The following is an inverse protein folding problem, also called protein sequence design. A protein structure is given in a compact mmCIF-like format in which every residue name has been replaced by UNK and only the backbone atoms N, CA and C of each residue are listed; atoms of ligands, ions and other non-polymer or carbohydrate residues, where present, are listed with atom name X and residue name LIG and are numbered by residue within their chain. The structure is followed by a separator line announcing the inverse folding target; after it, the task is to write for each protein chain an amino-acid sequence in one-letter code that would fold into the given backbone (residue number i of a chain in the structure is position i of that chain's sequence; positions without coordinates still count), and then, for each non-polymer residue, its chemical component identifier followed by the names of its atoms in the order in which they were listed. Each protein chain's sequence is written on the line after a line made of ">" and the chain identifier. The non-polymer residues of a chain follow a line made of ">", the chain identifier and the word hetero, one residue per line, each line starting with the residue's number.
data_IF_567828599782
#
_entry.id   IF_567828599782
#
_cell.length_a   1.000
_cell.length_b   1.000
_cell.length_c   1.000
_cell.angle_alpha   90.00
_cell.angle_beta   90.00
_cell.angle_gamma   90.00
#
_symmetry.space_group_name_H-M   'P 1'
#
loop_
_entity.id
_entity.type
_entity.pdbx_description
1 polymer ?
#
# COMPACT_ATOMS: atom_id res chain seq x y z
N UNK A 1 10.31 9.59 5.27
CA UNK A 1 9.74 8.32 4.80
C UNK A 1 9.07 9.29 2.90
N UNK A 2 9.67 9.13 2.28
CA UNK A 2 10.09 9.62 1.00
C UNK A 2 10.77 9.32 0.28
N UNK A 3 11.62 7.98 -0.35
CA UNK A 3 12.28 7.64 -1.38
C UNK A 3 12.00 6.64 -1.41
N UNK A 4 11.36 5.49 -0.82
CA UNK A 4 11.12 4.28 -1.44
C UNK A 4 9.73 4.00 -2.71
N UNK A 5 8.83 4.70 -2.25
CA UNK A 5 7.77 4.88 -3.49
C UNK A 5 8.10 5.75 -4.65
N UNK A 6 9.12 6.51 -4.41
CA UNK A 6 9.34 6.50 -5.90
C UNK A 6 10.27 5.85 -6.72
N UNK A 7 11.27 5.21 -6.10
CA UNK A 7 12.00 4.11 -6.76
C UNK A 7 11.16 3.09 -7.18
N UNK A 8 10.34 2.63 -6.58
CA UNK A 8 9.36 1.59 -6.91
C UNK A 8 8.86 1.60 -8.59
N UNK A 9 8.46 2.86 -8.03
CA UNK A 9 7.44 3.34 -9.15
C UNK A 9 7.89 4.09 -10.41
N UNK A 10 9.74 4.12 -10.38
CA UNK A 10 10.26 3.94 -11.77
C UNK A 10 11.14 2.77 -12.34
N UNK A 11 11.25 2.10 -11.44
CA UNK A 11 11.96 0.53 -11.09
C UNK A 11 10.31 -0.12 -12.04
N UNK A 12 9.00 -0.29 -11.75
CA UNK A 12 8.56 -0.45 -12.98
C UNK A 12 8.04 -0.31 -13.71
N UNK A 13 8.07 1.05 -14.46
CA UNK A 13 7.99 1.57 -15.64
C UNK A 13 9.29 1.18 -16.57
N UNK A 14 10.45 0.85 -15.72
CA UNK A 14 11.53 0.80 -16.37
C UNK A 14 11.48 -1.00 -17.07
N UNK A 15 10.96 -1.98 -16.10
CA UNK A 15 10.37 -3.17 -16.31
C UNK A 15 9.31 -3.78 -17.37
N UNK A 16 8.50 -2.65 -17.19
CA UNK A 16 6.99 -3.00 -18.13
C UNK A 16 6.88 -2.04 -18.73
N UNK A 17 5.97 -1.68 -19.93
CA UNK A 17 5.63 -1.11 -20.62
C UNK A 17 4.05 -1.07 -19.88
N UNK A 18 4.06 -1.03 -18.78
CA UNK A 18 3.13 -0.86 -17.95
C UNK A 18 2.81 0.74 -17.44
N UNK A 19 1.40 1.12 -17.78
CA UNK A 19 0.33 2.44 -17.41
C UNK A 19 0.62 2.54 -16.35
N UNK A 20 1.33 2.99 -15.43
CA UNK A 20 1.50 3.84 -13.79
C UNK A 20 0.67 4.95 -13.92
N UNK A 21 -0.20 4.84 -12.98
CA UNK A 21 -0.98 5.86 -12.52
C UNK A 21 -1.23 6.24 -10.92
N UNK A 22 -0.87 6.78 -10.69
CA UNK A 22 -1.11 7.26 -8.61
C UNK A 22 -2.32 7.99 -8.51
N UNK A 23 -2.50 7.35 -7.20
CA UNK A 23 -4.11 8.27 -6.37
C UNK A 23 -2.78 8.93 -5.45
N UNK A 24 -3.24 10.07 -5.68
CA UNK A 24 -2.27 10.92 -4.11
C UNK A 24 -3.26 12.00 -4.08
N UNK A 25 -3.96 12.23 -2.97
CA UNK A 25 -4.49 13.56 -2.58
C UNK A 25 -4.03 14.82 -2.34
N UNK A 26 -2.43 14.49 -1.99
CA UNK A 26 -1.54 15.53 -1.49
C UNK A 26 -1.27 16.51 -3.03
N UNK A 27 -1.62 17.69 -3.19
CA UNK A 27 -1.25 18.47 -4.21
C UNK A 27 0.03 18.84 -4.64
N UNK A 28 0.50 18.60 -3.47
CA UNK A 28 2.08 19.23 -3.58
C UNK A 28 3.19 17.38 -4.33
N UNK A 29 2.79 16.55 -3.41
CA UNK A 29 2.91 15.12 -4.15
C UNK A 29 2.47 14.62 -5.72
N UNK A 30 1.71 15.12 -5.97
CA UNK A 30 0.72 14.73 -7.07
C UNK A 30 1.89 15.65 -7.87
N UNK A 31 2.78 17.23 -7.98
CA UNK A 31 3.04 17.61 -8.54
C UNK A 31 4.28 17.11 -9.03
N UNK A 32 4.98 16.57 -7.66
CA UNK A 32 5.98 15.90 -8.07
C UNK A 32 6.24 14.21 -8.96
N UNK A 33 5.17 13.71 -8.78
CA UNK A 33 4.50 12.53 -9.86
C UNK A 33 4.36 13.46 -11.17
N UNK A 34 3.66 14.64 -11.62
CA UNK A 34 3.66 15.01 -12.70
C UNK A 34 5.41 15.31 -13.49
N UNK A 35 6.20 15.72 -12.35
CA UNK A 35 7.00 16.10 -12.95
C UNK A 35 8.14 15.17 -13.25
N UNK A 36 8.07 13.96 -13.09
CA UNK A 36 8.44 13.03 -13.56
C UNK A 36 7.45 12.12 -14.35
N UNK A 37 6.30 12.89 -15.57
CA UNK A 37 5.46 12.35 -16.29
C UNK A 37 4.91 10.81 -15.87
N UNK A 38 4.60 10.92 -14.84
CA UNK A 38 3.44 9.86 -13.88
C UNK A 38 1.96 10.86 -13.83
N UNK A 39 0.90 9.57 -14.31
CA UNK A 39 -0.51 10.07 -14.89
C UNK A 39 -0.69 10.13 -12.83
N UNK A 40 -1.18 11.27 -12.86
CA UNK A 40 -1.68 11.23 -11.59
C UNK A 40 -3.38 11.81 -10.86
N UNK A 41 -3.91 10.33 -10.34
CA UNK A 41 -5.25 10.89 -9.62
C UNK A 41 -5.30 11.44 -8.75
N UNK A 42 -5.27 12.94 -8.30
CA UNK A 42 -5.47 13.93 -7.44
C UNK A 42 -7.01 13.81 -6.11
N UNK A 43 -6.71 12.72 -5.74
CA UNK A 43 -8.31 12.45 -5.14
C UNK A 43 -7.57 11.57 -4.06
N UNK A 44 -8.57 11.91 -2.62
CA UNK A 44 -8.43 10.83 -1.94
C UNK A 44 -9.02 8.98 -2.36
N UNK A 45 -8.55 8.43 -1.94
CA UNK A 45 -9.68 6.48 -2.23
C UNK A 45 -10.89 6.76 -2.61
N UNK A 46 -11.57 7.60 -1.21
CA UNK A 46 -12.81 7.21 -1.41
C UNK A 46 -13.49 8.02 -2.11
N UNK A 47 -12.71 9.16 -3.10
CA UNK A 47 -13.66 9.71 -4.31
C UNK A 47 -13.13 9.32 -5.48
N UNK A 48 -11.99 7.93 -5.62
CA UNK A 48 -11.79 7.34 -6.95
C UNK A 48 -13.22 6.93 -7.47
N UNK A 49 -13.71 6.97 -8.47
CA UNK A 49 -14.39 6.75 -9.39
C UNK A 49 -13.73 5.35 -10.51
N UNK A 50 -14.90 4.78 -10.68
CA UNK A 50 -14.54 3.72 -11.42
C UNK A 50 -13.67 4.10 -12.77
N UNK A 51 -14.66 5.14 -13.35
CA UNK A 51 -14.57 5.78 -14.01
C UNK A 51 -13.18 7.13 -14.63
N UNK A 52 -12.50 6.83 -13.05
CA UNK A 52 -10.91 8.09 -13.54
C UNK A 52 -10.17 6.75 -13.79
N UNK A 53 -10.09 5.28 -13.57
CA UNK A 53 -9.77 4.31 -13.90
C UNK A 53 -9.44 3.97 -15.08
N UNK A 54 -8.49 3.77 -15.92
CA UNK A 54 -8.11 3.14 -17.21
C UNK A 54 -8.79 1.64 -17.50
N UNK A 55 -9.20 1.45 -18.48
CA UNK A 55 -9.84 0.20 -18.79
C UNK A 55 -9.01 -0.69 -18.92
N UNK A 56 -9.49 -1.73 -18.67
CA UNK A 56 -8.57 -3.33 -18.44
C UNK A 56 -8.33 -3.90 -16.84
N UNK A 57 -7.79 -4.86 -17.19
CA UNK A 57 -7.14 -5.63 -16.00
C UNK A 57 -6.10 -4.51 -15.24
N UNK A 58 -6.18 -4.69 -14.28
CA UNK A 58 -5.13 -3.66 -13.30
C UNK A 58 -4.44 -4.61 -11.93
N UNK A 59 -3.33 -3.75 -11.84
CA UNK A 59 -2.51 -4.23 -10.41
C UNK A 59 -2.53 -3.29 -10.11
N UNK A 60 -2.59 -3.11 -8.27
CA UNK A 60 -3.63 -1.81 -7.28
C UNK A 60 -1.70 -2.39 -6.33
N UNK A 61 -1.47 -1.49 -5.98
CA UNK A 61 -0.43 -1.22 -5.70
C UNK A 61 -0.33 -0.23 -4.09
N UNK A 62 0.14 -0.97 -3.13
CA UNK A 62 0.53 -0.36 -1.42
C UNK A 62 1.45 -0.18 -0.81
N UNK A 63 2.68 0.49 -0.71
CA UNK A 63 3.76 -0.09 0.25
C UNK A 63 3.44 1.17 1.36
N UNK A 64 4.35 -0.03 2.50
CA UNK A 64 4.37 1.15 4.00
C UNK A 64 2.99 1.93 3.99
N UNK A 65 1.80 1.51 4.01
CA UNK A 65 0.33 2.24 4.05
C UNK A 65 -0.34 1.97 5.28
N UNK A 66 -0.28 0.75 5.23
CA UNK A 66 -1.44 0.03 6.17
C UNK A 66 -1.15 0.09 7.76
N UNK A 67 -0.17 0.36 8.20
CA UNK A 67 -0.02 1.20 9.40
C UNK A 67 -0.01 2.53 9.73
N UNK A 68 -0.27 3.18 8.93
CA UNK A 68 -1.05 4.65 8.81
C UNK A 68 -2.56 5.01 8.66
N UNK A 69 -3.37 3.72 8.07
CA UNK A 69 -4.62 3.91 8.20
C UNK A 69 -4.78 4.11 9.95
N UNK A 70 -6.37 4.86 9.15
CA UNK A 70 -6.91 5.08 10.49
C UNK A 70 -7.88 3.79 10.60
N UNK A 71 -8.39 3.53 10.10
CA UNK A 71 -9.45 2.26 9.22
C UNK A 71 -8.93 1.51 7.99
N UNK A 72 -8.01 0.36 8.03
CA UNK A 72 -7.85 -0.39 7.25
C UNK A 72 -8.54 -1.25 6.47
N UNK A 73 -9.96 -1.52 7.60
CA UNK A 73 -11.19 -1.83 6.43
C UNK A 73 -11.69 -1.45 5.67
N UNK A 74 -11.82 0.14 5.99
CA UNK A 74 -12.81 1.02 4.93
C UNK A 74 -11.59 0.96 3.89
N UNK A 75 -10.68 1.09 3.99
CA UNK A 75 -9.74 1.40 2.79
C UNK A 75 -9.82 0.22 1.67
N UNK A 76 -10.03 -0.81 2.66
CA UNK A 76 -9.35 -2.12 1.45
C UNK A 76 -11.01 -2.38 1.07
N UNK A 77 -12.53 -1.63 2.08
CA UNK A 77 -13.66 -1.85 1.16
C UNK A 77 -13.83 -1.23 0.13
N UNK A 78 -13.28 0.05 -0.43
CA UNK A 78 -12.76 1.17 -0.95
C UNK A 78 -12.39 0.21 -2.05
N UNK A 79 -11.08 -0.06 -1.82
CA UNK A 79 -10.22 -0.79 -2.74
C UNK A 79 -11.18 -1.49 -4.15
N UNK A 80 -11.44 -2.63 -2.99
CA UNK A 80 -12.59 -3.94 -3.81
C UNK A 80 -13.38 -3.25 -4.69
N UNK A 81 -14.19 -1.92 -4.22
CA UNK A 81 -15.18 -1.70 -4.85
C UNK A 81 -14.88 -1.07 -6.36
N UNK A 82 -13.53 -0.72 -6.42
CA UNK A 82 -12.82 0.28 -7.87
C UNK A 82 -12.13 -0.97 -8.35
N UNK A 83 -11.70 -2.45 -7.81
CA UNK A 83 -11.56 -3.59 -8.92
C UNK A 83 -12.55 -4.12 -9.26
N UNK A 84 -11.68 -5.43 -10.36
CA UNK A 84 -12.60 -5.90 -11.55
C UNK A 84 -12.16 -7.54 -10.95
N UNK A 85 -13.13 -8.51 -11.26
CA UNK A 85 -12.37 -9.61 -11.45
C UNK A 85 -11.28 -10.09 -12.15
N UNK A 86 -10.68 -10.59 -11.49
CA UNK A 86 -9.15 -10.88 -12.29
C UNK A 86 -8.27 -9.48 -12.07
N UNK A 87 -8.09 -8.68 -11.01
CA UNK A 87 -7.22 -7.42 -11.07
C UNK A 87 -7.11 -7.98 -9.59
N UNK A 88 -5.43 -7.58 -9.38
CA UNK A 88 -5.08 -8.02 -8.43
C UNK A 88 -4.53 -6.69 -7.48
N UNK A 89 -4.12 -6.78 -5.66
CA UNK A 89 -3.59 -6.07 -5.26
C UNK A 89 -2.42 -6.80 -4.57
N UNK A 90 -1.54 -5.77 -4.35
CA UNK A 90 -0.31 -6.10 -3.83
C UNK A 90 0.53 -4.97 -2.97
N UNK A 91 0.29 -5.23 -1.82
CA UNK A 91 1.04 -4.59 -0.53
C UNK A 91 1.63 -5.34 0.08
N UNK A 92 2.82 -3.90 1.18
CA UNK A 92 3.52 -3.86 2.21
C UNK A 92 2.97 -3.35 3.43
N UNK A 93 3.53 -3.76 4.32
CA UNK A 93 3.01 -3.01 5.81
C UNK A 93 3.64 -3.87 7.06
N UNK A 94 3.93 -2.81 8.15
CA UNK A 94 5.04 -3.21 9.11
C UNK A 94 3.93 -4.85 9.90
N UNK A 95 4.99 -5.69 10.29
CA UNK A 95 4.86 -6.58 10.69
C UNK A 95 4.33 -6.67 12.28
N UNK A 96 3.38 -7.02 13.23
CA UNK A 96 3.45 -6.92 14.48
C UNK A 96 4.01 -7.54 15.25
N UNK A 97 4.46 -8.85 14.20
CA UNK A 97 5.37 -9.97 14.82
C UNK A 97 6.79 -9.69 13.86
N UNK A 98 7.12 -8.76 13.94
CA UNK A 98 8.69 -8.13 13.44
C UNK A 98 9.45 -8.67 14.44
N UNK A 99 10.53 -9.15 14.15
CA UNK A 99 11.65 -9.59 15.43
C UNK A 99 11.92 -8.62 16.08
N UNK A 100 12.34 -7.27 15.45
CA UNK A 100 12.66 -6.08 15.66
C UNK A 100 11.40 -5.62 17.48
N UNK A 101 10.27 -5.99 16.75
CA UNK A 101 8.94 -5.46 17.65
C UNK A 101 9.29 -6.69 19.14
N UNK A 102 9.03 -7.89 18.14
CA UNK A 102 9.03 -8.79 19.87
C UNK A 102 10.13 -9.10 20.54
N UNK A 103 11.08 -8.14 20.34
CA UNK A 103 13.15 -8.41 20.85
C UNK A 103 12.76 -7.33 21.53
N UNK A 104 12.40 -5.72 20.99
CA UNK A 104 12.64 -4.28 21.60
C UNK A 104 11.68 -3.88 22.10
N UNK A 105 10.51 -4.61 21.59
CA UNK A 105 9.42 -3.71 22.20
C UNK A 105 9.05 -2.44 21.85
N UNK A 106 9.02 -1.46 22.92
CA UNK A 106 8.84 -0.08 22.99
C UNK A 106 9.67 0.74 22.89
N UNK A 107 10.94 0.27 22.86
CA UNK A 107 12.37 1.00 22.00
C UNK A 107 12.10 0.74 20.48
N UNK A 108 11.42 -0.72 19.75
CA UNK A 108 11.41 -0.63 18.29
C UNK A 108 11.11 0.53 17.91
N UNK A 109 11.85 0.89 17.00
CA UNK A 109 12.34 2.09 15.25
C UNK A 109 10.62 2.18 15.16
N UNK A 110 10.33 1.04 14.38
CA UNK A 110 9.09 0.77 14.28
C UNK A 110 7.76 0.84 15.13
N UNK A 111 7.80 0.97 16.52
CA UNK A 111 6.92 1.63 17.03
C UNK A 111 7.02 2.93 17.30
N UNK A 112 6.17 3.88 16.79
CA UNK A 112 6.30 5.49 16.07
C UNK A 112 4.82 6.12 16.82
N UNK A 113 4.14 6.00 18.07
CA UNK A 113 3.23 6.80 17.73
C UNK A 113 3.42 8.04 17.32
N UNK A 114 2.58 9.19 17.04
CA UNK A 114 0.87 8.61 16.47
C UNK A 114 1.14 8.18 15.20
N UNK A 115 2.03 8.17 14.44
CA UNK A 115 2.36 7.81 13.05
C UNK A 115 2.35 6.29 12.64
N UNK A 116 2.70 5.28 13.46
CA UNK A 116 2.06 3.52 13.36
C UNK A 116 0.67 3.65 14.20
N UNK A 117 -0.20 3.48 13.22
CA UNK A 117 -1.24 2.90 14.25
C UNK A 117 -1.78 0.88 14.19
N UNK A 118 -1.49 0.70 13.21
CA UNK A 118 -1.64 -0.78 13.32
C UNK A 118 -0.50 -1.56 12.90
N UNK A 119 -0.28 -2.67 13.68
CA UNK A 119 0.59 -3.50 13.12
C UNK A 119 -0.10 -5.70 13.49
N UNK A 120 -0.34 -5.44 12.23
CA UNK A 120 -0.99 -6.45 11.61
C UNK A 120 0.19 -7.56 11.68
N UNK A 121 -0.31 -9.00 11.79
CA UNK A 121 0.29 -9.60 11.52
C UNK A 121 0.16 -10.87 9.96
N UNK A 122 0.36 -11.55 9.77
CA UNK A 122 0.10 -12.40 8.54
C UNK A 122 -1.35 -13.36 8.85
N UNK A 123 -1.57 -14.07 9.96
CA UNK A 123 -3.14 -14.35 10.27
C UNK A 123 -4.19 -12.95 10.07
N UNK A 124 -3.85 -12.12 11.18
CA UNK A 124 -4.76 -11.10 11.35
C UNK A 124 -5.25 -10.18 9.64
N UNK A 125 -3.95 -9.99 8.94
CA UNK A 125 -4.08 -9.22 7.68
C UNK A 125 -5.09 -10.48 6.82
N UNK A 126 -4.97 -11.55 6.67
CA UNK A 126 -5.57 -12.56 5.94
C UNK A 126 -7.27 -12.77 6.34
N UNK A 127 -7.56 -12.49 8.03
CA UNK A 127 -8.66 -12.50 8.48
C UNK A 127 -9.31 -11.17 7.92
N UNK A 128 -8.45 -10.20 7.76
CA UNK A 128 -9.22 -8.78 7.12
C UNK A 128 -9.66 -8.60 6.11
N UNK A 129 -8.62 -9.48 4.93
CA UNK A 129 -8.99 -9.31 3.41
C UNK A 129 -9.93 -10.55 3.43
N UNK A 130 -10.25 -11.38 3.73
CA UNK A 130 -11.36 -12.39 3.61
C UNK A 130 -12.72 -12.11 4.13
N UNK A 131 -12.58 -10.79 5.46
CA UNK A 131 -13.85 -10.29 5.65
C UNK A 131 -14.22 -9.40 4.73
N UNK A 132 -13.49 -8.66 4.22
CA UNK A 132 -13.85 -7.53 2.90
C UNK A 132 -14.33 -8.15 1.28
N UNK A 133 -13.29 -9.46 1.51
CA UNK A 133 -14.06 -10.18 0.64
C UNK A 133 -12.68 -10.70 -1.19
N UNK A 134 -11.51 -10.23 -0.58
CA UNK A 134 -10.69 -10.59 -1.04
C UNK A 134 -10.17 -12.10 -1.07
N UNK A 135 -9.98 -12.66 -1.90
CA UNK A 135 -9.15 -14.25 -1.93
C UNK A 135 -7.71 -13.79 -1.87
N UNK A 136 -6.90 -13.48 -0.75
CA UNK A 136 -5.58 -14.03 -0.67
C UNK A 136 -5.19 -15.20 -1.51
N UNK A 137 -3.44 -14.97 -2.35
CA UNK A 137 -2.87 -15.89 -2.73
C UNK A 137 -1.78 -15.98 -1.98
N UNK A 138 -1.54 -15.41 -1.60
CA UNK A 138 0.25 -15.66 -0.67
C UNK A 138 0.75 -14.19 0.50
N UNK A 139 0.98 -14.36 1.61
CA UNK A 139 1.43 -13.52 2.28
C UNK A 139 2.99 -14.08 2.90
N UNK A 140 3.52 -13.22 2.90
CA UNK A 140 4.94 -13.43 3.53
C UNK A 140 5.88 -12.47 4.02
N UNK A 141 6.59 -12.65 4.97
CA UNK A 141 7.36 -11.87 5.52
C UNK A 141 8.87 -11.78 5.59
N UNK A 142 9.28 -11.09 4.49
CA UNK A 142 10.85 -11.76 3.93
C UNK A 142 11.59 -11.04 4.40
N UNK A 143 11.41 -10.86 5.86
CA UNK A 143 11.69 -9.95 6.71
C UNK A 143 13.59 -9.42 6.50
N UNK A 144 14.21 -8.23 6.69
CA UNK A 144 15.86 -8.22 6.49
C UNK A 144 15.60 -7.86 8.26
N UNK A 145 17.21 -8.84 8.52
CA UNK A 145 17.61 -7.85 9.98
C UNK A 145 18.05 -6.87 9.31
N UNK A 146 17.91 -5.79 9.80
CA UNK A 146 18.90 -4.48 10.14
C UNK A 146 19.22 -3.92 11.11
N UNK A 147 20.43 -5.04 11.39
CA UNK A 147 21.75 -4.87 12.25
C UNK A 147 22.56 -3.58 11.46
N UNK A 148 22.15 -2.08 11.76
CA UNK A 148 23.30 -1.73 12.17
C UNK A 148 23.83 -1.21 13.68
#
# INVERSE_FOLDING_TARGET
>A
MHNYDNIFREEIKIISDANVIVIEPSPNLATDCRNRDIQVIEKFLEQVEISDLPLGKKIYTSFELFEHLHDPELFLKQLINLMQKGDMFIFTTLSGTGIDIQGLWEDAKAISPPFHLNFLNPYSIELLLERVGFETLEVTTPGKLDID
#
